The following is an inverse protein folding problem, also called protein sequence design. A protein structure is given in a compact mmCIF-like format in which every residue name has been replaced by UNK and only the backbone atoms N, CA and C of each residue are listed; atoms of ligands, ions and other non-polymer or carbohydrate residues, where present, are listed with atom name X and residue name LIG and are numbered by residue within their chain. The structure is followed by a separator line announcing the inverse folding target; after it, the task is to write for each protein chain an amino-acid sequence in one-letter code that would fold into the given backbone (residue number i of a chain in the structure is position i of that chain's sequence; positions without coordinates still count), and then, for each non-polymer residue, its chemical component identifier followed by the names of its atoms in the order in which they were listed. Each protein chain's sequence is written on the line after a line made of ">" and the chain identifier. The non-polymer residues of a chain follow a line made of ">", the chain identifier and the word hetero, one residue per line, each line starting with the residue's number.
data_IF_951827084990
#
_entry.id   IF_951827084990
#
_cell.length_a   1.000
_cell.length_b   1.000
_cell.length_c   1.000
_cell.angle_alpha   90.00
_cell.angle_beta   90.00
_cell.angle_gamma   90.00
#
_symmetry.space_group_name_H-M   'P 1'
#
loop_
_entity.id
_entity.type
_entity.pdbx_description
1 polymer ?
#
# COMPACT_ATOMS: atom_id res chain seq x y z
N UNK A 1 6.92 2.49 -16.32
CA UNK A 1 7.18 1.98 -14.89
C UNK A 1 8.04 2.05 -14.62
N UNK A 2 8.69 1.84 -13.39
CA UNK A 2 9.88 1.54 -12.54
C UNK A 2 9.91 1.91 -11.02
N UNK A 3 10.85 1.38 -10.79
CA UNK A 3 10.82 1.18 -8.96
C UNK A 3 12.08 2.12 -9.02
N UNK A 4 12.07 3.39 -8.20
CA UNK A 4 12.80 4.38 -8.01
C UNK A 4 14.03 4.02 -6.71
N UNK A 5 13.32 3.19 -5.58
CA UNK A 5 13.62 3.32 -4.64
C UNK A 5 13.28 1.40 -3.94
N UNK A 6 13.83 0.86 -3.23
CA UNK A 6 13.74 -0.25 -2.86
C UNK A 6 13.92 -0.03 -1.07
N UNK A 7 13.39 0.23 -0.39
CA UNK A 7 13.46 0.33 1.14
C UNK A 7 12.65 -0.82 2.00
N UNK A 8 14.20 -0.62 2.99
CA UNK A 8 13.66 -1.90 4.08
C UNK A 8 13.65 -1.46 5.64
N UNK A 9 13.55 -2.01 6.59
CA UNK A 9 13.23 -1.81 7.85
C UNK A 9 12.84 -2.54 8.50
N UNK A 10 13.83 -3.20 9.93
CA UNK A 10 13.31 -3.89 10.80
C UNK A 10 12.66 -3.18 11.97
N UNK A 11 12.08 -3.98 12.55
CA UNK A 11 10.89 -3.23 13.86
C UNK A 11 12.17 -3.17 14.60
N UNK A 12 11.51 -1.59 15.11
CA UNK A 12 12.26 -1.27 16.38
C UNK A 12 11.31 -0.65 17.13
N UNK A 13 11.80 -0.36 18.30
CA UNK A 13 10.62 0.36 20.14
C UNK A 13 11.24 1.59 19.81
N UNK A 14 10.28 2.40 19.74
CA UNK A 14 9.97 4.04 19.61
C UNK A 14 8.93 4.48 20.55
N UNK A 15 9.09 5.63 21.24
CA UNK A 15 8.09 6.04 22.38
C UNK A 15 7.10 6.75 21.98
N UNK A 16 5.95 6.92 21.95
CA UNK A 16 4.82 7.49 21.05
C UNK A 16 3.89 7.53 22.38
N UNK A 17 3.29 8.85 22.23
CA UNK A 17 2.62 9.53 23.29
C UNK A 17 2.24 8.74 24.46
N UNK A 18 3.58 8.52 25.39
CA UNK A 18 4.48 7.85 26.28
C UNK A 18 3.79 6.59 26.84
N UNK A 19 3.90 5.86 25.52
CA UNK A 19 3.53 4.35 25.36
C UNK A 19 4.57 3.57 24.30
N UNK A 20 5.39 2.66 24.59
CA UNK A 20 6.53 2.05 24.11
C UNK A 20 5.98 1.24 22.70
N UNK A 21 5.81 1.71 21.32
CA UNK A 21 5.23 0.84 20.57
C UNK A 21 6.51 0.20 19.62
N UNK A 22 6.32 -1.15 19.09
CA UNK A 22 7.16 -1.75 18.08
C UNK A 22 6.52 -1.56 16.96
N UNK A 23 7.55 -1.03 16.10
CA UNK A 23 7.23 -0.88 14.69
C UNK A 23 8.04 -1.03 13.69
N UNK A 24 8.19 -1.68 12.48
CA UNK A 24 8.48 -1.93 11.10
C UNK A 24 8.31 -0.60 10.00
N UNK A 25 7.72 0.76 10.72
CA UNK A 25 7.45 1.89 9.53
C UNK A 25 8.56 2.53 8.79
N UNK A 26 9.67 2.32 9.97
CA UNK A 26 11.03 3.07 9.43
C UNK A 26 11.88 2.43 8.78
N UNK A 27 11.47 2.56 7.01
CA UNK A 27 12.04 2.07 5.85
C UNK A 27 12.68 2.91 5.62
N UNK A 28 14.05 2.47 4.99
CA UNK A 28 15.10 3.16 4.66
C UNK A 28 15.43 2.94 3.00
N UNK A 29 16.31 3.82 2.43
CA UNK A 29 16.89 2.98 1.12
C UNK A 29 18.06 2.37 0.91
N UNK A 30 18.07 0.73 0.27
CA UNK A 30 18.82 -0.16 0.46
C UNK A 30 19.81 -0.12 -0.78
N UNK A 31 21.06 -0.33 -0.97
CA UNK A 31 22.24 -0.17 -2.02
C UNK A 31 22.09 -1.34 -2.89
N UNK A 32 21.52 -2.05 -3.87
CA UNK A 32 22.11 -2.92 -4.64
C UNK A 32 20.49 -3.59 -4.71
N UNK A 33 20.35 -4.75 -4.80
CA UNK A 33 19.08 -5.92 -4.81
C UNK A 33 18.72 -6.61 -3.55
N UNK A 34 17.79 -6.74 -3.40
CA UNK A 34 16.62 -7.43 -2.67
C UNK A 34 16.25 -8.45 -2.86
N UNK A 35 16.19 -9.51 -2.43
CA UNK A 35 15.42 -10.75 -2.60
C UNK A 35 13.66 -10.52 -1.68
N UNK A 36 12.93 -10.63 -2.97
CA UNK A 36 11.78 -10.42 -2.57
C UNK A 36 11.21 -11.79 -2.15
N UNK A 37 10.61 -11.94 -1.25
CA UNK A 37 9.96 -13.42 -0.85
C UNK A 37 8.69 -13.60 -0.72
N UNK A 38 7.71 -14.14 -1.05
CA UNK A 38 6.49 -14.78 -0.27
C UNK A 38 5.84 -13.38 0.56
N UNK A 39 6.20 -13.24 1.63
CA UNK A 39 5.47 -12.71 2.49
C UNK A 39 6.19 -10.84 3.02
N UNK A 40 7.17 -10.72 2.43
CA UNK A 40 8.41 -9.53 2.90
C UNK A 40 9.63 -9.56 1.92
N UNK A 41 10.26 -8.51 1.71
CA UNK A 41 12.08 -8.39 1.08
C UNK A 41 12.83 -8.85 2.19
N UNK A 42 13.53 -9.56 2.21
CA UNK A 42 15.00 -9.29 2.65
C UNK A 42 15.19 -8.31 3.47
N UNK A 43 15.66 -8.02 4.17
CA UNK A 43 16.40 -6.89 5.41
C UNK A 43 15.03 -5.98 5.72
N UNK A 44 13.46 -6.43 5.50
CA UNK A 44 12.54 -6.15 5.70
C UNK A 44 11.56 -6.77 6.95
N UNK A 45 11.06 -6.35 7.45
CA UNK A 45 9.78 -6.97 8.79
C UNK A 45 9.22 -6.26 9.17
N UNK A 46 7.59 -6.77 9.10
CA UNK A 46 6.47 -5.96 9.53
C UNK A 46 6.82 -6.66 11.12
N UNK A 47 5.74 -5.58 11.92
CA UNK A 47 6.32 -5.47 13.51
C UNK A 47 5.06 -6.62 14.13
N UNK A 48 3.86 -6.48 13.62
CA UNK A 48 2.61 -6.93 14.14
C UNK A 48 2.05 -7.94 12.66
N UNK A 49 1.90 -9.36 12.76
CA UNK A 49 1.48 -9.70 11.48
C UNK A 49 0.18 -10.10 11.74
N UNK A 50 -0.72 -9.79 12.65
CA UNK A 50 -2.70 -9.94 12.68
C UNK A 50 -2.51 -9.27 11.84
N UNK A 51 -2.22 -7.25 11.68
CA UNK A 51 -2.64 -6.21 11.11
C UNK A 51 -2.02 -5.68 9.94
N UNK A 52 -0.35 -5.95 9.87
CA UNK A 52 0.23 -5.32 9.14
C UNK A 52 1.19 -6.77 8.32
N UNK A 53 0.85 -7.75 7.54
CA UNK A 53 1.31 -8.38 6.95
C UNK A 53 0.43 -9.38 6.09
N UNK A 54 1.21 -10.54 6.14
CA UNK A 54 0.06 -11.89 5.53
C UNK A 54 0.39 -11.43 3.78
N UNK A 55 0.18 -12.99 3.03
CA UNK A 55 0.46 -13.01 1.65
C UNK A 55 -0.39 -11.44 0.78
N UNK A 56 -1.52 -11.13 1.01
CA UNK A 56 -1.83 -9.89 0.71
C UNK A 56 -1.12 -8.63 0.71
N UNK A 57 -0.75 -8.50 1.56
CA UNK A 57 -0.03 -7.33 2.40
C UNK A 57 1.54 -7.58 2.38
N UNK A 58 2.21 -8.45 1.14
CA UNK A 58 3.72 -8.72 1.22
C UNK A 58 4.45 -7.81 1.40
N UNK A 59 4.00 -6.74 0.16
CA UNK A 59 5.13 -5.53 -0.24
C UNK A 59 4.25 -4.36 -0.36
N UNK A 60 4.77 -2.92 0.22
CA UNK A 60 4.06 -2.02 -0.11
C UNK A 60 4.79 -1.22 -1.03
N UNK A 61 3.73 -0.38 -2.10
CA UNK A 61 4.53 0.31 -2.91
C UNK A 61 3.63 1.75 -2.89
N UNK A 62 4.25 2.62 -3.35
CA UNK A 62 4.18 4.21 -3.16
C UNK A 62 4.88 4.81 -4.14
N UNK A 63 3.87 5.41 -5.19
CA UNK A 63 4.35 6.66 -6.48
C UNK A 63 4.91 7.74 -5.84
N UNK A 64 6.16 7.92 -6.63
CA UNK A 64 7.02 9.18 -6.38
C UNK A 64 6.31 10.37 -6.02
N UNK A 65 5.23 10.13 -7.48
CA UNK A 65 4.19 11.73 -7.63
C UNK A 65 3.60 12.06 -6.82
N UNK A 66 3.35 11.19 -6.02
CA UNK A 66 2.44 12.06 -4.50
C UNK A 66 3.19 12.79 -3.36
N UNK A 67 4.79 12.33 -3.70
CA UNK A 67 6.03 13.12 -2.91
C UNK A 67 5.78 14.63 -3.19
N UNK A 68 5.60 15.24 -4.04
CA UNK A 68 5.76 16.78 -4.98
C UNK A 68 4.41 17.15 -3.88
N UNK A 69 3.30 16.97 -3.85
CA UNK A 69 2.41 16.93 -3.49
C UNK A 69 2.71 17.23 -1.93
N UNK A 70 3.02 16.00 -1.18
CA UNK A 70 3.27 15.72 0.04
C UNK A 70 4.33 17.05 0.45
N UNK A 71 5.27 17.50 0.03
CA UNK A 71 6.44 18.73 0.02
C UNK A 71 5.72 19.89 0.22
N UNK A 72 4.79 20.36 -0.52
CA UNK A 72 3.58 21.04 -0.59
C UNK A 72 3.34 21.17 0.80
N UNK A 73 2.46 20.41 1.36
CA UNK A 73 1.55 20.11 2.87
C UNK A 73 2.22 19.76 4.08
N UNK A 74 3.47 20.08 3.60
CA UNK A 74 4.73 19.58 4.83
C UNK A 74 5.55 20.74 4.74
N UNK A 75 5.72 21.80 4.50
CA UNK A 75 6.61 22.69 4.50
C UNK A 75 7.68 22.29 5.60
N UNK A 76 8.98 22.44 4.91
CA UNK A 76 10.29 22.24 6.15
C UNK A 76 10.39 20.66 6.97
N UNK A 77 9.41 19.73 6.32
CA UNK A 77 10.09 18.58 6.27
C UNK A 77 10.63 17.38 5.66
N UNK A 78 11.38 16.94 5.83
CA UNK A 78 12.08 16.25 4.85
C UNK A 78 11.41 15.15 4.87
N UNK A 79 11.43 14.72 3.49
CA UNK A 79 10.53 13.16 3.08
C UNK A 79 11.44 12.66 1.84
N UNK A 80 12.36 11.61 2.92
CA UNK A 80 13.39 10.95 1.68
C UNK A 80 12.18 9.70 0.89
N UNK A 81 12.89 8.94 0.51
CA UNK A 81 12.18 7.14 0.52
C UNK A 81 11.97 6.73 1.44
N UNK A 82 10.70 5.67 1.33
CA UNK A 82 10.57 5.12 2.83
C UNK A 82 9.78 5.74 3.60
N UNK A 83 9.36 6.98 3.44
CA UNK A 83 8.22 7.99 4.65
C UNK A 83 7.59 7.51 4.91
N UNK A 84 6.84 7.00 4.09
CA UNK A 84 5.04 6.64 4.34
C UNK A 84 5.15 5.24 4.36
N UNK A 85 6.55 4.73 4.78
CA UNK A 85 6.42 3.28 5.07
C UNK A 85 6.90 1.98 4.17
N UNK A 86 6.56 2.56 2.86
CA UNK A 86 6.84 2.16 1.42
C UNK A 86 8.10 1.27 1.37
N UNK A 87 8.06 0.07 1.08
CA UNK A 87 8.88 -0.59 0.59
C UNK A 87 9.45 -0.43 -0.84
N UNK A 88 8.48 -0.26 -1.95
CA UNK A 88 8.79 0.39 -3.27
C UNK A 88 8.54 1.58 -3.45
N UNK A 89 9.42 2.88 -3.66
CA UNK A 89 8.69 4.11 -3.72
C UNK A 89 9.12 3.83 -5.98
N UNK A 90 7.62 4.05 -6.29
CA UNK A 90 7.82 3.66 -7.64
C UNK A 90 7.33 4.72 -8.63
N UNK A 91 7.47 4.75 -10.17
CA UNK A 91 7.15 5.64 -10.94
C UNK A 91 5.99 5.20 -12.30
N UNK A 92 5.40 5.86 -12.43
CA UNK A 92 4.12 5.60 -13.06
C UNK A 92 2.88 4.77 -12.66
N UNK A 93 2.59 4.33 -11.69
CA UNK A 93 1.52 3.53 -10.69
C UNK A 93 0.96 3.99 -10.27
N UNK A 94 -0.16 5.01 -10.53
CA UNK A 94 -0.67 5.74 -9.84
C UNK A 94 -2.30 4.50 -9.57
N UNK A 95 -2.46 5.18 -8.28
CA UNK A 95 -3.94 4.22 -8.17
C UNK A 95 -5.53 3.97 -9.09
N UNK A 96 -5.38 5.44 -9.25
CA UNK A 96 -5.88 5.47 -10.59
C UNK A 96 -6.10 4.33 -11.97
N UNK A 97 -4.55 4.62 -12.32
CA UNK A 97 -4.18 3.54 -13.40
C UNK A 97 -4.46 2.09 -13.23
N UNK A 98 -3.47 1.64 -11.66
CA UNK A 98 -3.61 0.27 -11.42
C UNK A 98 -5.04 -0.38 -10.94
N UNK A 99 -5.06 -1.73 -11.12
CA UNK A 99 -6.82 -2.35 -10.34
C UNK A 99 -6.47 -3.41 -10.03
N UNK A 100 -7.19 -3.49 -9.19
CA UNK A 100 -6.84 -4.58 -8.27
C UNK A 100 -7.22 -5.97 -8.71
N UNK A 101 -6.05 -6.93 -8.88
CA UNK A 101 -5.88 -8.20 -9.76
C UNK A 101 -4.65 -7.80 -10.57
N UNK A 102 -4.23 -6.52 -10.89
CA UNK A 102 -3.31 -6.31 -11.72
C UNK A 102 -1.93 -7.17 -11.16
N UNK A 103 -1.33 -8.03 -12.89
CA UNK A 103 -0.23 -8.81 -11.93
C UNK A 103 1.08 -7.88 -12.96
N UNK A 104 2.20 -7.60 -12.27
CA UNK A 104 3.06 -7.01 -12.34
C UNK A 104 4.52 -7.96 -12.62
N UNK A 105 5.78 -7.86 -13.60
CA UNK A 105 6.78 -8.40 -13.63
C UNK A 105 7.71 -6.76 -13.04
N UNK A 106 8.17 -7.46 -11.90
CA UNK A 106 9.08 -6.61 -11.69
C UNK A 106 10.67 -7.25 -11.51
N UNK A 107 12.09 -6.96 -11.85
CA UNK A 107 12.90 -7.38 -12.04
C UNK A 107 12.83 -9.24 -12.70
N UNK A 108 12.76 -9.74 -11.62
CA UNK A 108 12.90 -11.44 -11.27
C UNK A 108 11.68 -12.09 -10.84
N UNK A 109 10.96 -10.97 -10.27
CA UNK A 109 9.71 -11.11 -9.62
C UNK A 109 8.69 -10.97 -10.20
N UNK A 110 7.44 -12.13 -9.91
CA UNK A 110 5.92 -11.24 -10.28
C UNK A 110 5.44 -10.94 -9.10
N UNK A 111 4.36 -10.18 -9.32
CA UNK A 111 3.72 -9.40 -8.54
C UNK A 111 2.04 -9.47 -8.57
N UNK A 112 1.05 -9.30 -7.49
CA UNK A 112 -0.80 -9.28 -8.07
C UNK A 112 -0.79 -8.24 -6.78
N UNK A 113 -1.48 -7.17 -7.47
CA UNK A 113 -2.01 -6.06 -6.43
C UNK A 113 -3.29 -6.45 -6.14
N UNK A 114 -3.18 -6.48 -4.64
CA UNK A 114 -4.95 -7.04 -3.67
C UNK A 114 -5.37 -5.85 -3.11
N UNK A 115 -4.89 -4.90 -2.69
CA UNK A 115 -5.19 -3.85 -1.58
C UNK A 115 -4.81 -2.42 -1.62
N UNK A 116 -5.89 -1.48 -1.40
CA UNK A 116 -5.18 -0.10 -0.65
C UNK A 116 -4.61 -0.59 0.43
N UNK A 117 -3.58 0.68 0.93
CA UNK A 117 -2.80 0.84 2.02
C UNK A 117 -3.75 1.69 2.48
N UNK A 118 -4.72 1.27 3.81
CA UNK A 118 -4.71 2.27 4.90
C UNK A 118 -3.88 3.09 5.68
N UNK A 119 -3.96 3.93 6.42
CA UNK A 119 -3.54 4.48 7.16
C UNK A 119 -3.80 3.82 8.52
N UNK A 120 -2.36 3.53 9.29
CA UNK A 120 -2.56 3.68 11.01
C UNK A 120 -1.73 4.60 11.42
N UNK A 121 -1.96 4.35 12.78
CA UNK A 121 -1.09 5.27 13.74
C UNK A 121 0.25 4.87 14.00
N UNK A 122 0.95 4.23 13.55
CA UNK A 122 2.45 4.06 13.10
C UNK A 122 2.71 4.94 11.80
N UNK A 123 1.90 5.54 11.29
CA UNK A 123 2.16 6.74 9.97
C UNK A 123 2.59 7.66 10.67
N UNK A 124 1.52 8.24 12.03
CA UNK A 124 1.85 9.30 12.92
C UNK A 124 3.25 9.38 13.79
N UNK A 125 3.85 8.04 13.91
CA UNK A 125 4.93 8.21 14.93
C UNK A 125 5.96 8.18 13.78
N UNK A 126 5.64 8.06 12.90
CA UNK A 126 6.94 8.05 11.20
C UNK A 126 7.15 9.72 10.87
N UNK A 127 6.00 10.71 10.95
CA UNK A 127 5.35 11.51 10.89
C UNK A 127 5.93 12.59 12.20
N UNK A 128 5.86 12.12 13.18
CA UNK A 128 6.02 12.86 14.17
C UNK A 128 4.18 13.68 14.53
N UNK A 129 3.52 13.39 14.14
CA UNK A 129 2.40 14.11 14.25
C UNK A 129 0.80 13.25 14.00
N UNK A 130 0.42 13.44 14.76
CA UNK A 130 -0.95 12.53 14.31
C UNK A 130 -2.04 12.81 13.19
N UNK A 131 -2.38 14.18 13.13
CA UNK A 131 -3.27 14.68 12.21
C UNK A 131 -2.56 13.87 10.57
N UNK A 132 -1.39 13.46 10.64
CA UNK A 132 -1.27 12.97 9.12
C UNK A 132 -2.19 11.73 8.83
N UNK A 133 -2.21 11.27 9.50
CA UNK A 133 -3.45 10.17 9.25
C UNK A 133 -4.92 10.56 8.92
N UNK A 134 -5.23 11.63 9.39
CA UNK A 134 -6.80 12.05 8.39
C UNK A 134 -6.35 12.85 7.35
N UNK A 135 -5.30 13.30 7.17
CA UNK A 135 -4.92 14.39 6.20
C UNK A 135 -4.36 13.23 4.77
N UNK A 136 -3.96 12.12 4.92
CA UNK A 136 -3.33 11.06 4.24
C UNK A 136 -4.41 10.59 3.54
N UNK A 137 -5.79 9.85 4.51
CA UNK A 137 -6.80 9.33 3.97
C UNK A 137 -7.17 10.24 2.66
N UNK A 138 -7.33 11.80 3.15
CA UNK A 138 -8.11 12.92 2.74
C UNK A 138 -7.49 12.97 1.18
N UNK A 139 -6.07 12.63 0.99
CA UNK A 139 -5.33 13.01 0.17
C UNK A 139 -5.72 12.04 -1.00
N UNK A 140 -6.08 10.84 -0.72
CA UNK A 140 -6.37 9.56 -1.95
C UNK A 140 -5.22 9.08 -1.97
N UNK A 141 -4.49 9.71 -1.65
CA UNK A 141 -2.39 8.84 -2.32
C UNK A 141 -2.52 8.02 -1.13
N UNK A 142 -2.91 6.96 -1.50
CA UNK A 142 -2.87 5.74 -0.45
C UNK A 142 -1.15 4.58 -1.13
N UNK A 143 -1.23 4.75 -1.98
CA UNK A 143 -0.36 3.52 -2.50
C UNK A 143 -1.15 2.01 -2.54
N UNK A 144 -0.41 1.40 -2.52
CA UNK A 144 -1.54 0.00 -2.40
C UNK A 144 -0.27 -0.97 -2.39
N UNK A 145 -0.92 -2.34 -1.66
CA UNK A 145 -0.07 -3.74 -1.16
C UNK A 145 -0.44 -4.67 -2.62
N UNK A 146 0.44 -5.12 -2.66
CA UNK A 146 0.73 -6.57 -3.53
C UNK A 146 0.68 -8.03 -2.90
N UNK A 147 0.64 -9.02 -3.27
CA UNK A 147 1.00 -10.37 -3.25
C UNK A 147 2.05 -10.77 -3.92
N UNK A 148 3.25 -11.38 -4.08
CA UNK A 148 4.16 -11.98 -4.36
C UNK A 148 3.98 -13.36 -4.81
N UNK A 149 3.80 -13.30 -6.04
CA UNK A 149 3.67 -14.74 -7.14
C UNK A 149 4.50 -15.52 -7.55
N UNK A 150 5.93 -14.97 -7.77
CA UNK A 150 7.25 -15.45 -8.09
C UNK A 150 8.25 -14.23 -7.37
N UNK A 151 8.90 -15.36 -6.33
CA UNK A 151 9.95 -14.54 -5.71
C UNK A 151 11.08 -14.04 -6.51
N UNK A 152 12.06 -13.46 -6.45
CA UNK A 152 13.26 -13.01 -7.16
C UNK A 152 14.08 -11.91 -6.56
N UNK A 153 15.24 -11.74 -7.37
CA UNK A 153 15.78 -10.11 -6.90
C UNK A 153 15.09 -9.19 -7.57
N UNK A 154 15.05 -8.05 -6.62
CA UNK A 154 14.68 -6.92 -6.75
C UNK A 154 15.21 -5.61 -6.49
N UNK A 155 16.22 -4.74 -7.36
CA UNK A 155 16.81 -3.22 -7.45
C UNK A 155 15.91 -1.92 -7.85
N UNK A 156 16.17 -1.19 -7.87
CA UNK A 156 16.31 0.43 -7.73
C UNK A 156 16.85 0.22 -9.58
N UNK A 157 15.75 1.02 -10.35
CA UNK A 157 15.93 1.09 -11.45
C UNK A 157 15.09 0.14 -12.17
N UNK A 158 14.54 -1.18 -11.85
CA UNK A 158 13.79 -1.93 -12.47
C UNK A 158 12.63 -1.31 -13.10
N UNK A 159 12.07 -2.11 -14.40
CA UNK A 159 10.99 -1.71 -14.94
C UNK A 159 9.82 -2.54 -14.20
N UNK A 160 9.18 -2.11 -14.36
CA UNK A 160 7.54 -2.82 -13.63
C UNK A 160 6.60 -2.60 -15.16
N UNK A 161 6.61 -3.99 -15.80
CA UNK A 161 5.39 -4.33 -16.62
C UNK A 161 4.42 -5.04 -16.27
N UNK A 162 3.35 -4.44 -16.40
CA UNK A 162 2.11 -5.25 -16.79
C UNK A 162 2.00 -6.47 -17.54
N UNK A 163 1.81 -7.47 -16.65
CA UNK A 163 1.91 -8.53 -17.80
C UNK A 163 0.57 -9.62 -17.49
N UNK A 164 -0.48 -8.69 -16.95
CA UNK A 164 -1.45 -9.26 -16.84
C UNK A 164 -3.13 -8.63 -16.17
N UNK A 165 -4.01 -8.53 -16.64
CA UNK A 165 -5.00 -7.87 -15.89
C UNK A 165 -6.45 -8.45 -15.86
N UNK A 166 -6.98 -8.58 -14.90
CA UNK A 166 -8.04 -9.65 -15.09
C UNK A 166 -9.67 -8.81 -14.95
N UNK A 167 -9.12 -7.76 -14.57
CA UNK A 167 -10.59 -6.50 -14.64
C UNK A 167 -10.14 -5.34 -15.03
N UNK A 168 -10.99 -4.43 -15.18
CA UNK A 168 -10.89 -2.85 -15.65
C UNK A 168 -11.92 -2.02 -14.92
N UNK A 169 -12.29 -2.56 -13.58
CA UNK A 169 -14.05 -1.62 -13.00
C UNK A 169 -13.46 -1.43 -12.12
N UNK A 170 -12.28 -2.00 -11.26
CA UNK A 170 -12.60 -1.51 -9.90
C UNK A 170 -11.17 -1.16 -9.66
N UNK A 171 -10.21 -0.04 -9.85
CA UNK A 171 -9.18 0.60 -9.49
C UNK A 171 -8.69 0.51 -8.15
N UNK A 172 -7.28 0.33 -7.86
CA UNK A 172 -6.74 0.87 -6.40
C UNK A 172 -7.74 2.40 -5.45
N UNK A 173 -8.01 3.24 -6.68
CA UNK A 173 -8.12 4.37 -5.99
C UNK A 173 -9.94 4.59 -6.15
N UNK A 174 -11.27 3.47 -6.48
CA UNK A 174 -11.58 2.90 -6.12
C UNK A 174 -12.60 2.40 -5.34
N UNK A 175 -11.58 1.13 -4.69
CA UNK A 175 -11.62 0.70 -3.40
C UNK A 175 -11.11 1.35 -2.11
N UNK A 176 -10.53 2.67 -2.11
CA UNK A 176 -10.20 4.01 -1.33
C UNK A 176 -11.45 4.46 -0.93
N UNK A 177 -11.97 5.01 -2.12
CA UNK A 177 -13.40 6.08 -2.42
C UNK A 177 -14.61 5.00 -1.96
N UNK A 178 -14.90 3.89 -1.97
CA UNK A 178 -15.49 3.50 -1.54
C UNK A 178 -15.82 3.04 0.28
N UNK A 179 -14.38 3.06 0.69
CA UNK A 179 -14.23 2.45 1.79
C UNK A 179 -14.62 3.79 2.88
N UNK A 180 -13.93 5.00 1.96
CA UNK A 180 -13.75 6.19 2.93
C UNK A 180 -14.82 7.13 2.52
N UNK A 181 -15.46 7.38 1.10
CA UNK A 181 -15.78 8.76 0.91
C UNK A 181 -16.92 8.17 0.22
N UNK A 182 -17.55 7.21 -0.69
CA UNK A 182 -18.56 6.64 -1.47
C UNK A 182 -19.07 5.33 -1.17
N UNK A 183 -19.79 5.20 0.61
CA UNK A 183 -20.40 4.33 0.44
C UNK A 183 -21.46 4.11 0.00
N UNK A 184 -22.20 4.27 -0.95
CA UNK A 184 -23.70 4.44 -1.16
C UNK A 184 -23.68 4.01 -2.76
N UNK A 185 -22.22 3.71 -3.59
CA UNK A 185 -21.96 3.33 -4.88
C UNK A 185 -22.54 1.45 -4.60
N UNK A 186 -23.67 1.26 -4.60
CA UNK A 186 -24.31 -0.19 -4.76
C UNK A 186 -23.48 -0.81 -5.96
N UNK A 187 -23.60 -0.61 -7.07
CA UNK A 187 -23.05 -0.64 -8.08
C UNK A 187 -21.63 -1.71 -7.72
N UNK A 188 -20.63 -0.24 -7.84
CA UNK A 188 -19.29 -0.65 -7.59
C UNK A 188 -18.98 -1.06 -6.05
N UNK A 189 -19.75 -1.55 -5.28
CA UNK A 189 -19.66 -2.38 -4.21
C UNK A 189 -19.92 -3.96 -4.84
N UNK A 190 -20.91 -3.96 -5.43
CA UNK A 190 -21.26 -5.61 -5.23
C UNK A 190 -20.00 -5.93 -6.49
N UNK A 191 -19.68 -5.14 -7.15
CA UNK A 191 -18.24 -5.35 -8.34
C UNK A 191 -17.52 -5.46 -7.46
N UNK A 192 -16.88 -4.61 -6.48
CA UNK A 192 -15.16 -5.04 -5.87
C UNK A 192 -15.62 -6.38 -4.70
N UNK A 193 -17.00 -6.63 -4.05
CA UNK A 193 -17.18 -8.01 -3.77
C UNK A 193 -16.85 -9.51 -4.88
N UNK A 194 -16.77 -9.27 -6.15
CA UNK A 194 -16.36 -10.28 -6.86
C UNK A 194 -14.75 -10.39 -7.43
N UNK A 195 -14.00 -9.42 -7.20
CA UNK A 195 -13.38 -9.57 -7.39
C UNK A 195 -11.97 -10.63 -6.77
N UNK A 196 -11.81 -11.53 -7.01
CA UNK A 196 -10.88 -12.64 -6.83
C UNK A 196 -9.85 -12.34 -5.73
N UNK A 197 -8.51 -11.58 -6.09
CA UNK A 197 -7.29 -10.78 -5.71
C UNK A 197 -7.97 -9.90 -4.44
N UNK A 198 -9.18 -9.43 -4.36
CA UNK A 198 -9.07 -8.77 -3.06
C UNK A 198 -9.55 -9.48 -2.14
N UNK A 199 -8.51 -9.20 -0.80
CA UNK A 199 -8.81 -9.94 0.49
C UNK A 199 -10.34 -10.00 0.98
N UNK A 200 -10.23 -11.55 1.47
CA UNK A 200 -12.34 -11.03 1.97
C UNK A 200 -12.23 -10.44 3.47
N UNK A 201 -11.40 -9.65 4.14
CA UNK A 201 -11.85 -8.38 4.76
C UNK A 201 -12.73 -7.19 4.39
N UNK A 202 -11.85 -7.16 3.17
CA UNK A 202 -12.59 -5.85 2.41
C UNK A 202 -14.28 -6.16 1.60
N UNK A 203 -14.11 -7.39 0.97
CA UNK A 203 -15.23 -8.17 0.74
C UNK A 203 -16.21 -8.13 1.53
N UNK A 204 -16.05 -8.89 2.79
CA UNK A 204 -16.64 -8.73 3.99
C UNK A 204 -17.63 -7.08 4.58
N UNK A 205 -16.03 -6.86 4.42
CA UNK A 205 -16.64 -5.18 4.92
C UNK A 205 -17.64 -4.38 3.91
N UNK A 206 -17.39 -4.44 2.58
CA UNK A 206 -18.56 -3.90 1.59
C UNK A 206 -19.96 -4.95 1.44
N UNK A 207 -19.48 -6.21 1.68
CA UNK A 207 -20.95 -7.19 2.14
C UNK A 207 -22.05 -6.30 3.40
N UNK A 208 -21.01 -6.05 4.04
CA UNK A 208 -22.31 -5.65 5.48
C UNK A 208 -22.74 -3.89 4.98
N UNK A 209 -21.58 -3.38 4.11
CA UNK A 209 -22.46 -2.11 3.37
C UNK A 209 -23.01 -1.85 2.63
N UNK A 210 -23.25 -3.02 1.54
CA UNK A 210 -24.72 -3.55 1.05
C UNK A 210 -25.82 -3.60 1.71
N UNK A 211 -26.22 -4.67 2.82
CA UNK A 211 -26.53 -5.23 3.67
C UNK A 211 -27.38 -3.69 4.57
N UNK A 212 -26.85 -2.86 4.86
CA UNK A 212 -27.75 -1.61 5.45
C UNK A 212 -28.21 -0.53 4.19
N UNK A 213 -27.94 -0.78 3.16
CA UNK A 213 -28.70 -0.05 2.64
C UNK A 213 -29.90 -0.84 1.62
N UNK A 214 -30.06 -2.25 1.99
CA UNK A 214 -31.41 -2.95 1.69
C UNK A 214 -32.32 -2.94 3.20
N UNK A 215 -31.88 -1.96 4.22
CA UNK A 215 -32.86 -2.37 5.16
C UNK A 215 -33.11 -0.77 5.49
N UNK A 216 -32.92 0.30 4.57
CA UNK A 216 -33.26 1.75 4.35
C UNK A 216 -34.57 1.63 3.45
#
# INVERSE_FOLDING_TARGET
>A
MKILSVNVGLPREVTWQGKLVTTGIFKEPVQGRAMMRRLNLDGDQQADLTVHGGVSKAVYLYPSEHYSYWRSELPGMDLPWGMFGENFTTEGLLENAVYIGDRFRIGETEVMVTEPRMPCYKLGIKFGRADIIKRFLASRRTGFYVAVTREGMVGAGDAVELVGREQQDISVADITRLYAFDKDDVKSLRQATQIEALPESWKGYFRHQLERQTEQ
#
